data_IF_552821616683
#
_entry.id   IF_552821616683
#
_cell.length_a   1.000
_cell.length_b   1.000
_cell.length_c   1.000
_cell.angle_alpha   90.00
_cell.angle_beta   90.00
_cell.angle_gamma   90.00
#
_symmetry.space_group_name_H-M   'P 1'
#
loop_
_entity.id
_entity.type
_entity.pdbx_description
1 polymer ?
#
# COMPACT_ATOMS: atom_id res chain seq x y z
N UNK A 1 40.99 -17.38 -23.93
CA UNK A 1 41.35 -18.17 -24.97
C UNK A 1 40.13 -17.40 -25.93
N UNK A 2 39.79 -16.52 -27.12
CA UNK A 2 39.08 -16.26 -28.23
C UNK A 2 39.18 -17.16 -29.04
N UNK A 3 38.20 -17.69 -29.75
CA UNK A 3 38.18 -17.82 -31.20
C UNK A 3 38.18 -16.61 -32.13
N UNK A 4 38.86 -16.20 -32.72
CA UNK A 4 38.85 -14.99 -33.52
C UNK A 4 38.50 -16.03 -34.67
N UNK A 5 37.05 -15.81 -35.31
CA UNK A 5 37.05 -16.11 -36.11
C UNK A 5 37.35 -15.25 -37.70
N UNK A 6 38.63 -15.28 -38.20
CA UNK A 6 38.61 -13.95 -39.37
C UNK A 6 37.97 -14.67 -40.69
N UNK A 7 36.94 -14.01 -40.76
CA UNK A 7 36.09 -13.89 -42.20
C UNK A 7 36.82 -12.98 -43.14
N UNK A 8 37.52 -14.09 -44.23
CA UNK A 8 38.25 -13.25 -44.67
C UNK A 8 37.38 -12.20 -45.65
N UNK A 9 38.06 -10.89 -45.18
CA UNK A 9 37.63 -9.50 -45.45
C UNK A 9 37.45 -9.38 -47.17
N UNK A 10 37.06 -9.64 -48.19
CA UNK A 10 37.61 -9.70 -49.55
C UNK A 10 35.95 -10.26 -50.18
N UNK A 11 35.18 -11.04 -49.73
CA UNK A 11 34.51 -11.84 -50.53
C UNK A 11 33.03 -10.91 -50.34
N UNK A 12 32.44 -10.34 -49.42
CA UNK A 12 31.45 -9.45 -49.13
C UNK A 12 31.19 -8.51 -49.41
N UNK A 13 30.15 -8.15 -50.56
CA UNK A 13 29.55 -7.19 -51.10
C UNK A 13 29.84 -5.64 -50.26
N UNK A 14 30.53 -4.69 -51.03
CA UNK A 14 30.36 -3.24 -50.54
C UNK A 14 29.36 -3.04 -49.37
N UNK A 15 28.13 -3.20 -50.11
CA UNK A 15 27.01 -2.68 -49.00
C UNK A 15 26.76 -3.57 -47.93
N UNK A 16 27.07 -5.00 -47.58
CA UNK A 16 27.23 -5.92 -46.63
C UNK A 16 28.14 -5.05 -45.52
N UNK A 17 29.22 -4.55 -45.84
CA UNK A 17 30.23 -4.27 -45.30
C UNK A 17 30.07 -3.02 -44.41
N UNK A 18 29.34 -2.01 -45.03
CA UNK A 18 28.62 -0.79 -44.57
C UNK A 18 27.83 -1.07 -43.80
N UNK A 19 26.83 -2.09 -43.98
CA UNK A 19 25.78 -2.58 -43.14
C UNK A 19 26.21 -2.87 -41.40
N UNK A 20 27.33 -3.80 -41.73
CA UNK A 20 28.18 -4.58 -40.67
C UNK A 20 28.66 -3.82 -40.00
N UNK A 21 29.45 -2.52 -40.68
CA UNK A 21 29.74 -1.87 -39.93
C UNK A 21 28.85 -0.62 -39.03
N UNK A 22 28.11 -0.19 -39.25
CA UNK A 22 26.78 0.25 -38.83
C UNK A 22 25.97 -0.66 -37.48
N UNK A 23 25.89 -1.82 -37.84
CA UNK A 23 25.71 -2.85 -36.92
C UNK A 23 26.71 -3.14 -35.72
N UNK A 24 28.35 -2.79 -36.26
CA UNK A 24 29.29 -3.26 -35.48
C UNK A 24 29.55 -1.59 -33.90
N UNK A 25 29.08 -0.43 -34.74
CA UNK A 25 28.79 0.70 -34.31
C UNK A 25 28.30 1.24 -33.13
N UNK A 26 26.55 0.71 -33.33
CA UNK A 26 25.65 0.41 -33.04
C UNK A 26 26.04 -0.69 -31.49
N UNK A 27 26.75 -2.03 -31.59
CA UNK A 27 26.79 -2.81 -30.81
C UNK A 27 27.84 -2.00 -29.21
N UNK A 28 28.90 -1.43 -29.90
CA UNK A 28 29.68 -1.24 -29.47
C UNK A 28 29.20 0.17 -28.75
N UNK A 29 28.09 1.12 -29.33
CA UNK A 29 27.50 2.32 -28.63
C UNK A 29 27.11 1.46 -27.20
N UNK A 30 26.45 0.64 -27.57
CA UNK A 30 26.10 -0.42 -26.46
C UNK A 30 26.67 -0.54 -25.51
N UNK A 31 27.46 -1.63 -25.97
CA UNK A 31 28.76 -2.32 -24.75
C UNK A 31 29.55 -1.01 -24.06
N UNK A 32 30.02 0.14 -24.38
CA UNK A 32 30.41 1.26 -24.07
C UNK A 32 29.12 2.21 -22.89
N UNK A 33 27.98 2.16 -23.34
CA UNK A 33 26.59 2.77 -22.24
C UNK A 33 26.59 2.19 -21.27
N UNK A 34 26.47 -0.09 -21.48
CA UNK A 34 26.49 -0.70 -20.72
C UNK A 34 27.47 -0.43 -19.36
N UNK A 35 28.68 -0.39 -19.36
CA UNK A 35 29.94 -0.14 -18.69
C UNK A 35 29.63 0.96 -18.25
N UNK A 36 29.78 2.24 -18.29
CA UNK A 36 29.36 3.58 -17.40
C UNK A 36 28.17 4.18 -16.98
N UNK A 37 26.68 3.44 -17.45
CA UNK A 37 25.48 3.94 -18.03
C UNK A 37 24.94 2.82 -17.18
N UNK A 38 25.81 1.83 -16.08
CA UNK A 38 24.48 0.36 -16.58
C UNK A 38 23.05 1.09 -15.30
N UNK A 39 23.78 1.76 -14.59
CA UNK A 39 22.56 2.14 -13.68
C UNK A 39 21.34 3.27 -14.16
N UNK A 40 21.21 3.63 -15.35
CA UNK A 40 20.26 4.20 -16.04
C UNK A 40 19.55 3.43 -16.83
N UNK A 41 20.44 2.04 -17.48
CA UNK A 41 19.72 1.43 -18.32
C UNK A 41 19.09 0.21 -17.88
N UNK A 42 20.03 -0.44 -16.41
CA UNK A 42 19.62 -1.30 -16.01
C UNK A 42 18.02 -1.48 -14.88
N UNK A 43 17.23 -0.04 -15.01
CA UNK A 43 15.65 0.23 -14.29
C UNK A 43 15.08 0.27 -15.92
N UNK A 44 15.49 0.92 -16.49
CA UNK A 44 14.38 1.23 -18.00
C UNK A 44 14.08 -0.10 -18.96
N UNK A 45 14.89 -1.47 -18.35
CA UNK A 45 14.77 -3.07 -19.19
C UNK A 45 13.94 -3.51 -18.05
N UNK A 46 14.59 -3.48 -17.09
CA UNK A 46 13.52 -3.87 -15.86
C UNK A 46 12.37 -3.61 -15.64
N UNK A 47 11.61 -2.32 -15.57
CA UNK A 47 10.44 -2.01 -15.49
C UNK A 47 9.77 -2.10 -16.24
N UNK A 48 9.86 -3.26 -17.40
CA UNK A 48 8.89 -3.63 -18.20
C UNK A 48 8.59 -5.05 -18.05
N UNK A 49 8.49 -5.61 -16.72
CA UNK A 49 8.11 -6.77 -16.39
C UNK A 49 8.10 -6.95 -15.16
N UNK A 50 6.51 -5.96 -14.56
CA UNK A 50 5.81 -6.31 -13.50
C UNK A 50 5.46 -7.87 -13.32
N UNK A 51 6.85 -8.59 -13.16
CA UNK A 51 5.86 -10.05 -12.89
C UNK A 51 6.83 -10.34 -11.88
N UNK A 52 5.96 -10.30 -10.73
CA UNK A 52 6.57 -10.99 -9.64
C UNK A 52 6.22 -12.71 -9.12
N UNK A 53 7.39 -13.36 -9.61
CA UNK A 53 7.26 -14.73 -9.65
C UNK A 53 7.43 -15.75 -8.51
N UNK A 54 6.02 -15.56 -7.40
CA UNK A 54 6.37 -16.14 -6.23
C UNK A 54 6.51 -17.35 -5.94
N UNK A 55 6.56 -18.24 -7.18
CA UNK A 55 6.58 -19.74 -7.48
C UNK A 55 7.29 -20.24 -8.92
N UNK A 56 8.01 -21.00 -8.79
CA UNK A 56 8.26 -21.64 -10.15
C UNK A 56 7.22 -22.48 -10.98
N UNK A 57 6.10 -23.01 -9.93
CA UNK A 57 5.15 -23.99 -10.53
C UNK A 57 4.08 -23.18 -10.70
N UNK A 58 3.22 -22.11 -10.45
CA UNK A 58 2.45 -21.32 -10.94
C UNK A 58 2.56 -20.29 -10.12
N UNK A 59 3.02 -18.82 -11.47
CA UNK A 59 2.83 -17.39 -11.07
C UNK A 59 1.75 -17.28 -10.47
N UNK A 60 1.76 -15.97 -9.36
CA UNK A 60 0.67 -15.06 -9.14
C UNK A 60 1.08 -13.59 -10.12
N UNK A 61 0.17 -13.56 -10.84
CA UNK A 61 0.47 -12.18 -11.64
C UNK A 61 -0.86 -11.44 -11.58
N UNK A 62 -0.54 -10.04 -11.74
CA UNK A 62 -1.71 -9.19 -11.53
C UNK A 62 -2.28 -9.19 -12.85
N UNK A 63 -3.72 -8.62 -12.83
CA UNK A 63 -4.47 -8.44 -13.84
C UNK A 63 -4.25 -7.13 -14.63
N UNK A 64 -4.56 -6.46 -16.10
CA UNK A 64 -4.11 -5.26 -16.74
C UNK A 64 -4.74 -4.10 -15.85
N UNK A 65 -5.87 -4.51 -15.41
CA UNK A 65 -6.92 -3.80 -14.51
C UNK A 65 -5.98 -3.12 -13.23
N UNK A 66 -5.22 -4.49 -12.82
CA UNK A 66 -4.25 -3.88 -11.96
C UNK A 66 -5.21 -4.37 -10.14
N UNK A 67 -6.19 -4.93 -10.61
CA UNK A 67 -7.35 -4.78 -8.99
C UNK A 67 -7.33 -6.42 -8.89
N UNK A 68 -6.83 -7.02 -9.24
CA UNK A 68 -7.16 -8.34 -9.42
C UNK A 68 -5.68 -9.36 -9.51
N UNK A 69 -5.35 -10.40 -8.40
CA UNK A 69 -4.50 -11.59 -8.05
C UNK A 69 -4.93 -12.32 -9.20
N UNK A 70 -4.25 -12.84 -10.55
CA UNK A 70 -4.28 -14.12 -11.16
C UNK A 70 -3.63 -15.20 -11.35
N UNK A 71 -3.96 -16.38 -10.85
CA UNK A 71 -2.98 -17.38 -11.08
C UNK A 71 -3.97 -18.67 -11.89
N UNK A 72 -3.08 -19.49 -12.95
CA UNK A 72 -2.90 -20.48 -13.93
C UNK A 72 -3.24 -21.42 -12.30
N UNK A 73 -4.30 -22.37 -12.77
CA UNK A 73 -4.62 -24.10 -12.44
C UNK A 73 -4.87 -24.53 -12.97
N UNK A 74 -4.07 -25.63 -13.88
CA UNK A 74 -4.41 -26.27 -15.35
C UNK A 74 -4.61 -25.29 -16.50
N UNK A 75 -6.12 -25.62 -16.73
CA UNK A 75 -6.50 -25.21 -18.31
C UNK A 75 -7.77 -23.97 -17.51
N UNK A 76 -7.75 -23.65 -16.35
CA UNK A 76 -8.47 -22.61 -16.14
C UNK A 76 -7.37 -21.34 -15.21
N UNK A 77 -7.58 -20.01 -15.35
CA UNK A 77 -7.65 -18.97 -14.77
C UNK A 77 -8.41 -19.10 -13.44
N UNK A 78 -7.57 -18.61 -12.11
CA UNK A 78 -8.24 -18.03 -11.08
C UNK A 78 -8.33 -16.80 -10.74
N UNK A 79 -8.81 -15.94 -10.20
CA UNK A 79 -8.95 -14.43 -10.33
C UNK A 79 -9.73 -14.46 -9.03
N UNK A 80 -8.36 -13.44 -8.26
CA UNK A 80 -8.63 -12.79 -6.63
C UNK A 80 -9.01 -11.46 -6.82
N UNK A 81 -10.00 -11.00 -5.89
CA UNK A 81 -10.14 -10.04 -5.96
C UNK A 81 -9.82 -9.63 -4.58
N UNK A 82 -9.25 -8.26 -3.88
CA UNK A 82 -9.06 -8.19 -2.54
C UNK A 82 -10.30 -6.86 -2.14
N UNK A 83 -10.96 -6.28 -0.89
CA UNK A 83 -12.02 -5.52 -0.94
C UNK A 83 -11.81 -4.50 0.76
N UNK A 84 -11.72 -3.97 0.89
CA UNK A 84 -10.87 -2.97 2.38
C UNK A 84 -12.40 -2.78 2.66
N UNK A 85 -12.33 -3.22 3.96
CA UNK A 85 -13.77 -2.71 4.88
C UNK A 85 -13.42 -2.16 6.03
N UNK A 86 -13.38 -0.57 5.97
CA UNK A 86 -13.09 -0.07 7.28
C UNK A 86 -14.18 -0.03 8.15
N UNK A 87 -14.00 -1.29 9.19
CA UNK A 87 -14.46 -1.14 10.41
C UNK A 87 -14.03 -0.39 11.75
N UNK A 88 -14.77 0.77 11.88
CA UNK A 88 -13.86 1.69 12.70
C UNK A 88 -15.07 1.19 13.89
N UNK A 89 -15.30 -0.38 14.39
CA UNK A 89 -16.01 -0.56 15.59
C UNK A 89 -15.21 -1.48 16.16
N UNK A 90 -14.94 -1.52 17.52
CA UNK A 90 -14.57 -2.63 18.77
C UNK A 90 -15.82 -2.81 19.35
N UNK A 91 -15.68 -4.52 19.84
CA UNK A 91 -16.86 -4.79 20.45
C UNK A 91 -16.02 -4.87 21.99
N UNK A 92 -15.11 -4.12 22.25
CA UNK A 92 -14.38 -3.55 23.77
C UNK A 92 -15.47 -2.24 24.23
N UNK A 93 -15.62 -1.36 23.40
CA UNK A 93 -16.43 -0.03 23.50
C UNK A 93 -17.99 0.01 23.40
N UNK A 94 -18.43 -0.89 23.10
CA UNK A 94 -20.29 -1.59 23.03
C UNK A 94 -20.31 -2.02 24.14
N UNK A 95 -22.25 -1.55 24.60
CA UNK A 95 -22.60 -1.99 25.71
C UNK A 95 -23.38 -3.70 25.20
N UNK A 96 -23.52 -3.97 26.18
CA UNK A 96 -24.43 -5.87 26.05
C UNK A 96 -25.48 -5.81 24.88
N UNK A 97 -25.92 -5.05 25.01
CA UNK A 97 -27.12 -4.81 23.47
C UNK A 97 -26.78 -4.49 22.21
N UNK A 98 -25.35 -3.31 22.42
CA UNK A 98 -24.83 -3.34 21.25
C UNK A 98 -23.65 -4.72 20.22
N UNK A 99 -23.45 -4.92 21.29
CA UNK A 99 -22.79 -6.74 20.94
C UNK A 99 -23.85 -7.49 20.45
N UNK A 100 -24.91 -7.56 20.94
CA UNK A 100 -25.96 -8.63 19.93
C UNK A 100 -26.36 -7.99 18.65
N UNK A 101 -26.61 -7.49 18.73
CA UNK A 101 -26.66 -6.36 17.40
C UNK A 101 -25.55 -6.39 16.34
N UNK A 102 -24.56 -6.33 16.74
CA UNK A 102 -23.38 -6.43 15.72
C UNK A 102 -23.29 -7.64 15.89
N UNK A 103 -23.29 -8.66 16.33
CA UNK A 103 -23.20 -9.98 15.85
C UNK A 103 -24.38 -10.58 15.22
N UNK A 104 -25.29 -10.35 15.06
CA UNK A 104 -26.19 -10.37 14.37
C UNK A 104 -26.05 -9.96 12.77
N UNK A 105 -24.95 -8.36 12.76
CA UNK A 105 -24.78 -7.74 11.58
C UNK A 105 -23.92 -8.89 10.97
N UNK A 106 -22.50 -9.38 11.87
CA UNK A 106 -21.68 -10.15 11.37
C UNK A 106 -21.94 -11.85 10.66
N UNK A 107 -23.80 -12.42 11.52
CA UNK A 107 -24.32 -13.52 11.00
C UNK A 107 -24.64 -13.08 9.86
N UNK A 108 -25.38 -12.28 9.46
CA UNK A 108 -25.56 -11.48 7.95
C UNK A 108 -24.55 -11.08 7.33
N UNK A 109 -23.62 -11.02 7.36
CA UNK A 109 -22.77 -10.92 6.52
C UNK A 109 -22.21 -12.10 6.35
N UNK A 110 -21.73 -13.45 6.71
CA UNK A 110 -21.56 -14.62 6.79
C UNK A 110 -22.37 -15.32 5.55
N UNK A 111 -23.79 -14.82 5.74
CA UNK A 111 -25.13 -15.83 5.23
C UNK A 111 -25.32 -14.69 3.78
N UNK A 112 -24.28 -13.82 3.52
CA UNK A 112 -24.47 -12.83 1.92
C UNK A 112 -23.81 -13.88 1.19
N UNK A 113 -22.94 -14.23 1.06
CA UNK A 113 -21.96 -15.31 0.18
C UNK A 113 -22.47 -16.70 -0.06
N UNK A 114 -22.74 -16.79 -0.74
CA UNK A 114 -22.74 -18.52 -1.41
C UNK A 114 -21.44 -19.20 -1.79
N UNK A 115 -20.50 -18.27 -2.03
CA UNK A 115 -19.57 -18.59 -2.66
C UNK A 115 -18.04 -18.34 -1.05
N UNK A 116 -16.94 -19.65 -1.34
CA UNK A 116 -16.26 -19.30 -0.48
C UNK A 116 -15.52 -18.03 -0.25
N UNK A 117 -16.02 -17.37 0.84
CA UNK A 117 -15.11 -16.04 0.46
C UNK A 117 -14.01 -15.81 2.02
N UNK A 118 -13.09 -15.31 2.00
CA UNK A 118 -11.95 -15.33 2.68
C UNK A 118 -12.36 -13.83 3.53
N UNK A 119 -12.54 -13.83 5.02
CA UNK A 119 -12.37 -12.67 5.42
C UNK A 119 -11.09 -12.93 6.38
N UNK A 120 -9.98 -11.74 6.55
CA UNK A 120 -8.92 -11.28 7.10
C UNK A 120 -9.08 -10.17 7.95
N UNK A 121 -8.43 -10.31 9.20
CA UNK A 121 -8.13 -8.94 10.12
C UNK A 121 -6.77 -8.87 10.38
N UNK A 122 -6.10 -7.56 10.08
CA UNK A 122 -4.29 -7.40 10.72
C UNK A 122 -4.76 -6.04 11.13
N UNK A 123 -3.60 -6.57 12.80
CA UNK A 123 -3.70 -5.55 13.48
C UNK A 123 -2.45 -4.82 13.30
N UNK A 124 -2.13 -3.35 12.80
CA UNK A 124 -1.51 -2.96 12.29
C UNK A 124 -0.77 -1.72 13.73
N UNK A 125 0.55 -1.54 13.88
CA UNK A 125 0.92 -0.06 14.50
C UNK A 125 0.26 1.31 13.66
N UNK A 126 -0.52 2.16 13.58
CA UNK A 126 -0.92 3.24 13.34
C UNK A 126 0.39 3.94 13.06
N UNK A 127 0.94 4.31 12.15
CA UNK A 127 1.77 5.77 11.60
C UNK A 127 0.67 7.19 12.50
N UNK A 128 1.34 7.49 13.32
CA UNK A 128 0.70 8.73 13.78
C UNK A 128 1.39 9.93 13.55
N UNK A 129 2.52 9.91 12.36
CA UNK A 129 3.78 10.87 12.40
C UNK A 129 3.08 12.21 12.05
N UNK A 130 2.25 11.85 11.01
CA UNK A 130 1.65 13.04 9.84
C UNK A 130 0.53 13.21 11.08
N UNK A 131 -0.13 13.23 11.88
CA UNK A 131 -0.80 13.61 12.65
C UNK A 131 -0.33 14.37 14.03
N UNK A 132 0.49 13.70 14.54
CA UNK A 132 1.55 14.53 15.29
C UNK A 132 2.16 15.60 14.54
N UNK A 133 2.51 15.58 13.40
CA UNK A 133 3.05 16.80 12.93
C UNK A 133 1.81 17.58 12.91
N UNK A 134 0.55 17.68 12.26
CA UNK A 134 -0.16 18.66 12.12
C UNK A 134 -0.64 19.19 13.56
N UNK A 135 -0.65 18.27 14.76
CA UNK A 135 -0.93 18.64 15.60
C UNK A 135 0.12 19.59 16.52
N UNK A 136 1.52 19.90 16.20
CA UNK A 136 2.21 20.34 16.63
C UNK A 136 2.35 21.87 15.91
N UNK A 137 2.18 21.59 14.55
CA UNK A 137 1.73 22.81 13.66
C UNK A 137 0.39 23.66 14.19
N UNK A 138 -0.46 23.27 14.41
CA UNK A 138 -1.64 23.84 15.45
C UNK A 138 -1.38 24.50 16.86
N UNK A 139 -0.31 23.65 17.38
CA UNK A 139 0.14 24.46 19.16
C UNK A 139 1.00 25.54 18.53
N UNK A 140 1.89 25.64 17.67
CA UNK A 140 2.44 26.47 17.15
C UNK A 140 2.09 27.82 16.63
N UNK A 141 1.03 27.44 16.04
CA UNK A 141 -0.23 28.50 15.47
C UNK A 141 -0.52 29.45 16.30
N UNK A 142 -1.00 28.60 17.32
CA UNK A 142 -2.21 28.97 18.51
C UNK A 142 -0.85 29.53 19.80
N UNK A 143 0.38 29.15 20.14
CA UNK A 143 1.08 30.20 20.39
C UNK A 143 1.44 31.34 20.15
N UNK A 144 1.89 31.19 18.79
CA UNK A 144 2.01 32.95 18.16
C UNK A 144 0.64 33.43 18.16
N UNK A 145 -0.37 33.32 18.17
CA UNK A 145 -1.69 33.80 18.70
C UNK A 145 -1.77 34.37 19.96
N UNK A 146 -1.19 33.71 20.76
CA UNK A 146 -0.83 33.63 21.94
C UNK A 146 0.05 35.30 22.35
N UNK A 147 0.86 35.06 21.46
CA UNK A 147 1.90 36.12 21.24
C UNK A 147 1.88 37.12 21.03
N UNK A 148 1.00 37.27 20.01
CA UNK A 148 0.66 39.03 19.39
C UNK A 148 -0.71 39.49 19.99
N UNK A 149 -1.57 38.25 20.90
CA UNK A 149 -2.54 38.62 21.83
C UNK A 149 -1.55 39.77 22.89
N UNK A 150 -0.70 39.04 23.48
CA UNK A 150 0.50 39.74 24.58
C UNK A 150 1.18 40.84 24.25
N UNK A 151 1.38 40.92 22.79
CA UNK A 151 2.14 41.91 22.45
C UNK A 151 1.11 43.06 22.28
N UNK A 152 0.18 43.02 21.86
CA UNK A 152 -0.61 44.10 21.76
C UNK A 152 -1.82 44.27 23.18
N UNK A 153 -1.43 44.02 24.51
CA UNK A 153 -2.39 44.18 25.48
C UNK A 153 -3.79 43.88 25.38
N UNK A 154 -4.08 42.55 24.52
CA UNK A 154 -5.79 42.58 24.45
C UNK A 154 -6.31 42.09 25.54
N UNK A 155 -7.15 42.04 25.66
CA UNK A 155 -8.33 41.97 27.04
C UNK A 155 -7.74 40.45 27.49
N UNK A 156 -7.85 40.13 28.90
CA UNK A 156 -7.61 39.43 29.44
C UNK A 156 -8.35 37.71 29.28
N UNK A 157 -9.86 38.03 29.09
CA UNK A 157 -10.70 36.87 28.62
C UNK A 157 -10.43 36.49 27.26
N UNK A 158 -9.99 37.28 26.21
CA UNK A 158 -9.76 36.07 25.14
C UNK A 158 -8.19 35.77 25.09
N UNK A 159 -7.17 36.33 26.06
CA UNK A 159 -5.96 35.72 26.87
C UNK A 159 -6.10 33.80 27.45
N UNK A 160 -7.15 34.18 28.08
CA UNK A 160 -7.63 33.11 28.90
C UNK A 160 -8.47 31.81 27.59
N UNK A 161 -9.10 32.40 27.32
CA UNK A 161 -9.60 31.63 25.79
C UNK A 161 -8.42 30.75 24.91
N UNK A 162 -7.49 31.11 24.16
CA UNK A 162 -6.39 31.05 23.51
C UNK A 162 -5.23 29.70 24.34
N UNK A 163 -5.35 30.75 25.80
CA UNK A 163 -4.40 29.16 26.69
C UNK A 163 -5.26 28.42 26.86
N UNK A 164 -6.48 28.12 27.06
CA UNK A 164 -7.08 26.95 26.86
C UNK A 164 -7.38 26.11 25.97
N UNK A 165 -7.47 26.75 24.75
CA UNK A 165 -7.12 26.10 23.41
C UNK A 165 -5.56 25.20 23.31
N UNK A 166 -4.64 26.54 23.85
CA UNK A 166 -3.09 25.78 24.08
C UNK A 166 -2.97 24.70 25.00
N UNK A 167 -3.72 24.49 25.85
CA UNK A 167 -3.92 23.25 26.84
C UNK A 167 -4.57 22.17 26.43
N UNK A 168 -5.38 22.23 25.66
CA UNK A 168 -6.15 21.23 25.29
C UNK A 168 -5.49 20.41 24.11
N UNK A 169 -4.91 21.34 23.36
CA UNK A 169 -4.11 20.83 21.74
C UNK A 169 -2.80 19.97 22.85
N UNK A 170 -2.09 20.57 23.74
CA UNK A 170 -0.92 19.94 24.17
C UNK A 170 -1.12 18.40 25.20
N UNK A 171 -2.63 18.57 25.72
CA UNK A 171 -3.15 17.18 26.87
C UNK A 171 -3.25 16.23 25.08
N UNK A 172 -3.48 16.75 24.30
CA UNK A 172 -4.31 15.98 23.08
C UNK A 172 -3.09 15.43 22.65
N UNK A 173 -1.63 16.44 22.53
CA UNK A 173 -0.82 15.60 21.49
C UNK A 173 0.01 14.81 22.64
N UNK A 174 -0.02 14.98 23.99
CA UNK A 174 0.16 13.75 24.98
C UNK A 174 -0.44 12.82 25.62
N UNK A 175 -1.81 12.77 25.25
CA UNK A 175 -2.20 11.30 24.91
C UNK A 175 -2.34 10.65 23.64
N UNK A 176 -2.13 11.27 22.69
CA UNK A 176 -1.77 10.54 21.41
C UNK A 176 -0.45 10.10 21.14
N UNK A 177 0.75 10.91 22.01
CA UNK A 177 1.83 10.57 21.73
C UNK A 177 2.43 9.22 23.01
N UNK A 178 1.70 9.03 23.54
CA UNK A 178 1.99 8.16 24.29
C UNK A 178 1.40 6.88 23.92
N UNK A 179 2.28 5.34 23.82
CA UNK A 179 1.58 4.49 23.82
C UNK A 179 1.35 4.12 22.07
N UNK A 180 1.72 2.61 21.73
CA UNK A 180 1.76 1.95 20.68
C UNK A 180 -0.11 2.56 20.61
N UNK A 181 -0.71 2.96 19.53
CA UNK A 181 -1.88 3.12 18.68
C UNK A 181 -1.82 1.90 17.67
N UNK A 182 -2.94 0.58 17.75
CA UNK A 182 -3.46 -0.21 16.45
C UNK A 182 -4.76 0.08 16.01
N UNK A 183 -4.25 -0.22 14.46
CA UNK A 183 -5.26 0.01 13.82
C UNK A 183 -5.49 -1.26 13.14
N UNK A 184 -6.99 -1.30 13.30
CA UNK A 184 -7.53 -3.37 12.94
C UNK A 184 -7.66 -2.64 11.69
N UNK A 185 -7.38 -3.29 10.44
CA UNK A 185 -7.95 -3.25 9.18
C UNK A 185 -8.21 -5.09 8.04
N UNK A 186 -9.53 -4.70 8.46
CA UNK A 186 -10.69 -5.78 8.04
C UNK A 186 -10.52 -6.25 6.27
N UNK A 187 -10.09 -7.35 5.40
CA UNK A 187 -10.12 -7.51 4.10
C UNK A 187 -11.43 -8.65 4.16
N UNK A 188 -11.73 -8.54 2.96
CA UNK A 188 -12.58 -9.59 2.44
C UNK A 188 -11.67 -9.69 1.00
N UNK A 189 -11.85 -11.49 0.44
CA UNK A 189 -11.22 -11.79 -0.70
C UNK A 189 -12.03 -12.93 -1.41
N UNK A 190 -12.44 -12.35 -2.55
CA UNK A 190 -13.02 -13.42 -3.18
C UNK A 190 -12.76 -13.72 -4.48
N UNK A 191 -12.81 -15.17 -4.71
CA UNK A 191 -12.20 -15.66 -6.27
C UNK A 191 -13.44 -16.33 -7.01
N UNK A 192 -12.72 -16.21 -8.45
CA UNK A 192 -13.54 -16.67 -9.10
C UNK A 192 -12.65 -17.81 -10.97
N UNK A 193 -13.49 -18.61 -11.41
CA UNK A 193 -12.69 -19.11 -12.25
C UNK A 193 -12.71 -19.11 -13.53
N UNK A 194 -12.60 -18.74 -14.52
CA UNK A 194 -12.64 -18.94 -16.04
C UNK A 194 -11.64 -19.44 -17.03
N UNK A 195 -11.93 -19.42 -17.90
CA UNK A 195 -11.10 -20.56 -19.00
C UNK A 195 -10.43 -19.27 -19.83
N UNK A 196 -10.80 -18.18 -19.68
CA UNK A 196 -9.55 -16.75 -20.36
C UNK A 196 -9.45 -15.80 -18.77
N UNK A 197 -8.46 -15.09 -18.68
CA UNK A 197 -8.00 -14.11 -17.90
C UNK A 197 -9.33 -13.30 -17.66
N UNK A 198 -9.54 -12.44 -18.73
CA UNK A 198 -10.63 -11.55 -19.02
C UNK A 198 -11.66 -12.00 -17.91
N UNK A 199 -12.48 -13.08 -18.39
CA UNK A 199 -13.75 -13.69 -17.62
C UNK A 199 -13.48 -14.01 -16.15
N UNK A 200 -12.25 -14.58 -15.99
CA UNK A 200 -12.36 -14.81 -14.60
C UNK A 200 -12.53 -13.41 -13.85
N UNK A 201 -11.47 -12.46 -14.19
CA UNK A 201 -11.37 -11.48 -13.57
C UNK A 201 -12.79 -10.69 -13.73
N UNK A 202 -13.13 -10.69 -14.55
CA UNK A 202 -15.18 -9.99 -14.66
C UNK A 202 -15.74 -10.66 -13.60
N UNK A 203 -15.68 -12.30 -13.60
CA UNK A 203 -16.80 -13.16 -12.89
C UNK A 203 -16.60 -12.49 -11.04
N UNK A 204 -14.63 -12.04 -11.05
CA UNK A 204 -14.34 -12.29 -9.60
C UNK A 204 -14.83 -10.59 -9.15
N UNK A 205 -14.39 -10.03 -9.98
CA UNK A 205 -15.40 -8.52 -9.61
C UNK A 205 -16.50 -8.21 -9.37
N UNK A 206 -17.88 -9.03 -10.65
CA UNK A 206 -18.67 -8.74 -10.20
C UNK A 206 -19.03 -9.49 -9.20
N UNK A 207 -18.53 -10.64 -8.64
CA UNK A 207 -18.80 -11.28 -6.59
C UNK A 207 -18.47 -9.84 -5.34
N UNK A 208 -17.43 -9.64 -5.91
CA UNK A 208 -16.43 -8.58 -5.46
C UNK A 208 -17.60 -7.58 -5.32
N UNK A 209 -18.75 -6.63 -6.22
CA UNK A 209 -19.54 -5.98 -6.31
C UNK A 209 -20.67 -6.42 -5.64
N UNK A 210 -20.98 -7.42 -5.30
CA UNK A 210 -22.20 -7.94 -4.91
C UNK A 210 -22.40 -8.07 -3.24
N UNK A 211 -20.77 -8.45 -3.07
CA UNK A 211 -20.50 -8.57 -1.68
C UNK A 211 -20.24 -6.88 -0.84
N UNK A 212 -19.48 -6.18 -1.46
CA UNK A 212 -19.46 -5.00 -1.51
C UNK A 212 -20.44 -4.45 -1.28
N UNK A 213 -21.85 -4.33 -1.95
CA UNK A 213 -22.88 -3.84 -1.43
C UNK A 213 -23.77 -4.31 -0.35
N UNK A 214 -23.38 -5.54 -0.39
CA UNK A 214 -24.03 -6.62 1.01
C UNK A 214 -23.67 -5.56 2.24
N UNK A 215 -21.92 -5.53 2.34
CA UNK A 215 -21.30 -4.94 3.43
C UNK A 215 -21.60 -3.61 3.70
N UNK A 216 -22.14 -2.76 2.50
CA UNK A 216 -21.83 -1.50 2.63
C UNK A 216 -23.41 -1.37 3.16
N UNK A 217 -24.67 -2.18 3.06
CA UNK A 217 -25.68 -2.22 3.46
C UNK A 217 -26.21 -2.52 5.08
N UNK A 218 -24.74 -3.90 5.23
CA UNK A 218 -25.09 -3.95 6.82
C UNK A 218 -24.24 -3.26 7.93
N UNK A 219 -23.00 -2.83 7.77
CA UNK A 219 -22.49 -2.12 8.14
C UNK A 219 -22.34 -0.25 8.13
N UNK A 220 -23.18 -0.23 7.45
CA UNK A 220 -23.17 1.16 6.60
C UNK A 220 -21.95 1.91 6.36
N UNK A 221 -20.83 1.26 6.21
CA UNK A 221 -19.64 1.65 6.01
C UNK A 221 -19.43 1.49 4.60
N UNK A 222 -18.55 2.53 3.77
CA UNK A 222 -18.11 2.08 2.00
C UNK A 222 -17.18 1.25 1.98
N UNK A 223 -17.60 0.17 1.45
CA UNK A 223 -16.40 -0.87 1.14
C UNK A 223 -15.73 -0.45 0.05
N UNK A 224 -13.79 -0.49 -0.65
CA UNK A 224 -13.33 -0.16 -1.82
C UNK A 224 -12.72 -1.34 -2.28
N UNK A 225 -12.36 -1.44 -3.52
CA UNK A 225 -11.49 -2.70 -4.03
C UNK A 225 -10.09 -1.95 -3.83
N UNK A 226 -9.31 -3.30 -3.84
CA UNK A 226 -7.76 -2.69 -3.33
C UNK A 226 -7.59 -2.57 -4.47
N UNK A 227 -6.29 -2.24 -5.18
CA UNK A 227 -5.60 -2.07 -6.47
C UNK A 227 -4.56 -1.84 -6.10
N UNK A 228 -3.69 -1.83 -7.48
CA UNK A 228 -2.14 -1.56 -7.48
C UNK A 228 -1.17 -1.88 -6.46
N UNK A 229 -0.64 -1.16 -6.34
CA UNK A 229 0.15 -0.99 -4.93
C UNK A 229 0.31 -1.52 -3.46
N UNK A 230 -1.54 -1.61 -2.76
CA UNK A 230 -1.87 -1.96 -2.07
C UNK A 230 -2.00 -3.47 -2.19
N UNK A 231 -2.30 -3.70 -2.95
CA UNK A 231 -1.87 -5.30 -3.47
C UNK A 231 -0.72 -5.94 -3.32
N UNK A 232 -0.41 -5.18 -2.44
CA UNK A 232 1.65 -6.16 -2.50
C UNK A 232 1.85 -5.86 -1.12
N UNK A 233 0.73 -5.34 -0.38
CA UNK A 233 0.64 -5.66 0.82
C UNK A 233 0.10 -7.01 1.67
N UNK A 234 -0.54 -7.67 1.19
CA UNK A 234 -1.25 -9.02 0.92
C UNK A 234 -0.12 -10.11 0.05
N UNK A 235 0.79 -9.82 -0.25
CA UNK A 235 2.34 -10.21 -1.63
C UNK A 235 2.56 -10.53 -0.48
N UNK A 236 3.42 -9.13 -0.18
CA UNK A 236 5.04 -8.84 0.35
C UNK A 236 4.52 -9.04 1.71
N UNK A 237 4.73 -9.31 3.37
CA UNK A 237 4.19 -8.91 4.78
C UNK A 237 5.46 -7.48 4.99
N UNK A 238 6.26 -7.71 4.45
CA UNK A 238 7.44 -6.52 4.07
C UNK A 238 6.81 -5.21 4.26
N UNK A 239 6.02 -4.95 3.22
CA UNK A 239 5.06 -3.51 3.30
C UNK A 239 4.08 -3.48 4.57
N UNK A 240 4.13 -4.23 5.06
CA UNK A 240 2.97 -4.32 6.70
C UNK A 240 3.89 -3.53 7.39
N UNK A 241 5.51 -4.12 7.33
CA UNK A 241 6.60 -3.67 8.39
C UNK A 241 6.39 -1.64 8.61
N UNK A 242 6.19 -0.92 9.62
CA UNK A 242 6.50 0.42 9.65
C UNK A 242 7.98 0.59 9.53
N UNK A 243 8.73 1.04 8.68
CA UNK A 243 9.91 1.62 8.36
C UNK A 243 10.18 2.27 9.99
N UNK A 244 10.87 2.49 10.65
CA UNK A 244 11.44 2.73 11.96
C UNK A 244 10.46 3.90 12.33
N UNK A 245 9.68 4.27 12.68
CA UNK A 245 8.68 5.48 12.96
C UNK A 245 9.82 6.30 13.95
N UNK A 246 10.13 7.79 13.54
CA UNK A 246 10.71 8.52 14.34
C UNK A 246 10.28 8.64 15.87
N UNK A 247 8.90 8.49 16.15
CA UNK A 247 8.23 7.52 17.53
C UNK A 247 9.12 6.60 17.92
N UNK A 248 9.71 5.95 17.17
CA UNK A 248 10.79 4.46 17.85
C UNK A 248 12.71 4.92 18.00
N UNK A 249 12.78 5.94 17.41
CA UNK A 249 14.12 6.51 17.56
C UNK A 249 13.89 7.83 18.80
N UNK A 250 12.45 8.05 19.26
CA UNK A 250 12.22 9.14 20.25
C UNK A 250 12.27 8.24 21.35
N UNK A 251 11.95 7.07 21.56
CA UNK A 251 11.95 5.91 22.76
C UNK A 251 13.17 5.94 22.89
N UNK A 252 13.97 4.99 21.85
CA UNK A 252 14.91 4.58 21.66
C UNK A 252 16.14 5.99 22.66
N UNK A 253 15.81 6.83 22.24
CA UNK A 253 16.59 8.36 22.91
C UNK A 253 16.24 8.28 24.14
N UNK A 254 15.48 8.03 24.58
CA UNK A 254 14.54 8.65 25.98
C UNK A 254 15.47 7.57 26.50
N UNK A 255 15.13 6.21 26.30
CA UNK A 255 15.77 4.59 26.88
C UNK A 255 17.47 4.78 26.99
N UNK A 256 18.29 5.65 26.15
CA UNK A 256 19.92 5.62 26.34
C UNK A 256 20.00 6.65 27.21
N UNK A 257 19.12 7.76 27.52
CA UNK A 257 19.44 8.97 28.15
C UNK A 257 19.00 8.47 29.68
N UNK A 258 18.39 7.74 30.18
CA UNK A 258 17.71 7.11 31.06
C UNK A 258 19.10 6.14 31.94
N UNK A 259 20.14 5.59 31.32
CA UNK A 259 21.07 4.94 31.65
C UNK A 259 22.36 5.15 31.84
#
# INVERSE_FOLDING_TARGET
MGIVMFVPSLLLPSYIKIILFFISLVLDAMAFTSRYYSYLIGPLLKHRKKHVILSNENPYWLAQSGDTILRKSGENFIATVYISIPLYRSATEMEDDEKLDFSQQISRLVGLSKDPVRYTSELYVMNKDSYIQKLKERITMTENEEADLQSKDAPKNELDRVRGKLAMWRNMLDSIGKGFSFELSTYMTVSATGVKEYEASSLAQQKAKELMSGVGSIFGVPPSIITGADLLRFVEPEYLLPISTVTEQISKNIQEQVI
#
